data_IF_373119248187
#
_entry.id   IF_373119248187
#
_cell.length_a   1.000
_cell.length_b   1.000
_cell.length_c   1.000
_cell.angle_alpha   90.00
_cell.angle_beta   90.00
_cell.angle_gamma   90.00
#
_symmetry.space_group_name_H-M   'P 1'
#
loop_
_entity.id
_entity.type
_entity.pdbx_description
1 polymer ?
#
# COMPACT_ATOMS: atom_id res chain seq x y z
N UNK A 1 -40.82 15.43 -6.87
CA UNK A 1 -39.99 13.77 -6.87
C UNK A 1 -38.14 13.95 -6.98
N UNK A 2 -37.89 14.67 -7.71
CA UNK A 2 -36.03 14.88 -6.95
C UNK A 2 -35.84 14.89 -5.87
N UNK A 3 -35.93 16.12 -5.42
CA UNK A 3 -36.20 16.87 -4.29
C UNK A 3 -36.21 15.75 -2.48
N UNK A 4 -37.30 14.69 -2.92
CA UNK A 4 -37.70 13.59 -1.71
C UNK A 4 -36.65 12.87 -1.89
N UNK A 5 -36.20 12.39 -3.47
CA UNK A 5 -35.61 11.17 -3.26
C UNK A 5 -33.98 11.28 -2.83
N UNK A 6 -33.31 12.58 -3.40
CA UNK A 6 -32.26 13.48 -3.02
C UNK A 6 -32.49 13.35 -1.47
N UNK A 7 -33.17 13.88 -0.35
CA UNK A 7 -33.18 13.88 1.30
C UNK A 7 -33.57 12.54 1.95
N UNK A 8 -34.20 11.96 0.89
CA UNK A 8 -33.96 10.20 1.20
C UNK A 8 -32.90 9.64 1.12
N UNK A 9 -32.07 9.61 -0.45
CA UNK A 9 -30.65 8.85 -0.05
C UNK A 9 -29.66 9.48 0.68
N UNK A 10 -29.89 11.34 0.66
CA UNK A 10 -28.63 11.99 1.11
C UNK A 10 -27.96 11.17 2.14
N UNK A 11 -28.62 10.55 3.58
CA UNK A 11 -28.11 9.91 4.67
C UNK A 11 -27.32 8.67 4.32
N UNK A 12 -28.18 8.06 3.13
CA UNK A 12 -27.40 6.85 2.77
C UNK A 12 -26.38 6.49 1.57
N UNK A 13 -26.11 7.92 0.83
CA UNK A 13 -24.96 8.02 -0.08
C UNK A 13 -23.73 8.36 0.28
N UNK A 14 -23.67 8.45 1.69
CA UNK A 14 -22.61 9.10 2.26
C UNK A 14 -21.81 7.91 3.03
N UNK A 15 -22.50 6.93 3.73
CA UNK A 15 -22.62 5.75 4.87
C UNK A 15 -22.21 4.50 4.11
N UNK A 16 -21.40 4.32 2.68
CA UNK A 16 -20.97 3.15 2.16
C UNK A 16 -20.18 2.18 2.80
N UNK A 17 -21.05 1.11 3.48
CA UNK A 17 -20.40 0.48 4.91
C UNK A 17 -19.69 -0.54 4.60
N UNK A 18 -18.48 -0.12 4.22
CA UNK A 18 -17.24 -1.02 3.68
C UNK A 18 -17.49 -2.53 4.68
N UNK A 19 -17.54 -3.15 5.90
CA UNK A 19 -17.52 -3.71 6.54
C UNK A 19 -18.81 -4.54 6.35
N UNK A 20 -20.03 -3.64 5.94
CA UNK A 20 -21.06 -4.44 5.62
C UNK A 20 -21.09 -4.53 4.05
N UNK A 21 -20.55 -4.38 3.03
CA UNK A 21 -20.16 -4.64 1.43
C UNK A 21 -19.56 -5.82 1.50
N UNK A 22 -18.18 -5.48 2.47
CA UNK A 22 -17.35 -6.78 2.98
C UNK A 22 -17.89 -8.06 3.02
N UNK A 23 -18.40 -8.31 4.00
CA UNK A 23 -19.42 -9.34 4.45
C UNK A 23 -20.51 -9.53 3.57
N UNK A 24 -21.31 -8.83 3.32
CA UNK A 24 -22.14 -9.39 2.14
C UNK A 24 -21.42 -9.94 0.74
N UNK A 25 -20.27 -9.62 0.12
CA UNK A 25 -19.52 -10.24 -0.35
C UNK A 25 -18.88 -11.30 -0.03
N UNK A 26 -18.50 -11.62 0.87
CA UNK A 26 -17.80 -12.87 1.28
C UNK A 26 -18.47 -13.13 3.11
N UNK A 27 -19.41 -13.87 2.79
CA UNK A 27 -20.78 -14.08 3.61
C UNK A 27 -20.35 -14.79 4.70
N UNK A 28 -18.89 -15.65 4.51
CA UNK A 28 -18.53 -16.95 6.32
C UNK A 28 -16.76 -16.13 5.96
N UNK A 29 -16.13 -16.52 6.92
CA UNK A 29 -14.99 -16.63 7.68
C UNK A 29 -13.82 -17.22 6.29
N UNK A 30 -14.09 -18.36 5.68
CA UNK A 30 -13.52 -18.81 5.23
C UNK A 30 -13.11 -18.25 3.57
N UNK A 31 -14.01 -17.59 2.88
CA UNK A 31 -14.10 -16.70 1.86
C UNK A 31 -13.90 -15.27 2.25
N UNK A 32 -13.72 -14.96 3.35
CA UNK A 32 -13.13 -13.63 3.91
C UNK A 32 -11.92 -13.65 3.49
N UNK A 33 -11.35 -14.78 4.47
CA UNK A 33 -9.52 -15.29 4.41
C UNK A 33 -9.00 -15.50 2.90
N UNK A 34 -9.67 -16.11 2.38
CA UNK A 34 -9.02 -16.45 1.00
C UNK A 34 -9.41 -14.67 0.21
N UNK A 35 -10.47 -13.77 0.33
CA UNK A 35 -10.33 -12.72 -0.11
C UNK A 35 -9.07 -12.00 -0.37
N UNK A 36 -8.55 -11.88 1.32
CA UNK A 36 -7.95 -10.88 1.89
C UNK A 36 -6.35 -11.92 1.39
N UNK A 37 -6.04 -13.10 1.68
CA UNK A 37 -4.77 -13.39 0.67
C UNK A 37 -4.80 -13.12 -0.54
N UNK A 38 -5.38 -13.31 -1.55
CA UNK A 38 -5.39 -13.13 -2.98
C UNK A 38 -4.72 -11.28 -2.80
N UNK A 39 -5.59 -10.63 -2.00
CA UNK A 39 -5.44 -9.09 -1.78
C UNK A 39 -4.22 -9.34 -1.66
N UNK A 40 -3.66 -9.75 -0.58
CA UNK A 40 -2.18 -10.24 -0.02
C UNK A 40 -1.26 -10.38 -1.23
N UNK A 41 -1.70 -11.55 -1.91
CA UNK A 41 -0.51 -12.09 -2.84
C UNK A 41 -0.75 -11.11 -4.30
N UNK A 42 -1.77 -10.35 -4.65
CA UNK A 42 -1.51 -9.29 -5.66
C UNK A 42 -0.94 -7.94 -5.17
N UNK A 43 -1.07 -7.63 -3.82
CA UNK A 43 -0.39 -6.55 -3.62
C UNK A 43 1.00 -6.65 -3.38
N UNK A 44 1.89 -8.04 -3.97
CA UNK A 44 3.47 -7.95 -4.12
C UNK A 44 4.02 -7.27 -4.53
N UNK A 45 4.92 -6.58 -4.40
CA UNK A 45 6.06 -5.98 -5.33
C UNK A 45 6.47 -6.96 -6.37
N UNK A 46 6.93 -6.35 -7.95
CA UNK A 46 7.18 -7.42 -8.83
C UNK A 46 8.43 -7.68 -8.74
N UNK A 47 9.33 -7.42 -8.00
CA UNK A 47 10.70 -8.09 -7.13
C UNK A 47 11.04 -9.11 -7.23
N UNK A 48 12.17 -10.05 -7.83
CA UNK A 48 12.61 -10.90 -7.44
C UNK A 48 14.34 -10.68 -6.20
N UNK A 49 13.75 -10.73 -5.19
CA UNK A 49 14.05 -10.95 -4.35
C UNK A 49 14.42 -12.44 -4.02
N UNK A 50 15.68 -12.87 -3.16
CA UNK A 50 16.39 -14.21 -2.60
C UNK A 50 16.99 -14.25 -1.42
N UNK A 51 16.23 -14.95 -0.76
CA UNK A 51 16.91 -15.00 0.73
C UNK A 51 16.61 -13.82 1.66
N UNK A 52 17.38 -13.49 3.12
CA UNK A 52 16.89 -12.83 4.26
C UNK A 52 16.79 -11.67 3.67
N UNK A 53 17.64 -11.11 2.77
CA UNK A 53 17.18 -9.67 2.23
C UNK A 53 15.62 -8.84 2.20
N UNK A 54 14.75 -10.03 2.08
CA UNK A 54 13.26 -9.77 2.22
C UNK A 54 12.49 -9.24 3.18
N UNK A 55 13.23 -7.90 3.91
CA UNK A 55 12.48 -7.47 4.74
C UNK A 55 11.54 -6.66 4.58
N UNK A 56 10.18 -7.15 5.23
CA UNK A 56 9.28 -6.58 4.29
C UNK A 56 8.15 -6.03 5.00
N UNK A 57 7.38 -4.77 5.01
CA UNK A 57 6.52 -4.68 5.52
C UNK A 57 5.24 -4.63 4.75
N UNK A 58 4.26 -4.54 6.09
CA UNK A 58 2.81 -4.98 5.60
C UNK A 58 1.77 -4.03 6.20
N UNK A 59 1.12 -3.05 5.61
CA UNK A 59 -0.15 -1.95 6.16
C UNK A 59 -0.98 -2.31 5.67
N UNK A 60 -2.02 -2.57 6.32
CA UNK A 60 -3.59 -2.74 6.32
C UNK A 60 -4.31 -0.97 6.29
N UNK A 61 -4.79 -1.25 5.53
CA UNK A 61 -6.14 0.14 5.73
C UNK A 61 -7.20 -0.53 5.06
N UNK A 62 -8.42 0.01 6.19
CA UNK A 62 -9.21 -0.56 6.25
C UNK A 62 -10.58 0.46 7.27
N UNK A 63 -11.72 -0.09 7.36
CA UNK A 63 -12.89 0.81 8.55
C UNK A 63 -12.21 0.79 9.68
N UNK A 64 -13.00 1.56 10.45
CA UNK A 64 -12.04 1.93 11.78
C UNK A 64 -13.03 1.00 12.76
N UNK A 65 -12.74 1.35 13.91
CA UNK A 65 -13.72 0.93 15.36
C UNK A 65 -13.86 -1.01 15.20
N UNK A 66 -14.83 -1.56 15.83
CA UNK A 66 -14.67 -3.23 15.91
C UNK A 66 -15.27 -3.60 14.59
N UNK A 67 -15.91 -3.10 13.80
CA UNK A 67 -15.86 -3.43 12.28
C UNK A 67 -13.92 -3.67 11.60
N UNK A 68 -13.38 -2.48 11.88
CA UNK A 68 -11.74 -2.06 11.63
C UNK A 68 -11.16 -3.67 12.48
N UNK A 69 -11.35 -3.66 13.48
CA UNK A 69 -10.65 -4.66 14.60
C UNK A 69 -11.29 -6.39 13.85
N UNK A 70 -12.24 -6.30 13.60
CA UNK A 70 -12.95 -7.64 13.14
C UNK A 70 -11.70 -8.32 11.46
N UNK A 71 -11.94 -6.96 10.91
CA UNK A 71 -11.06 -7.29 9.41
C UNK A 71 -9.55 -7.33 9.96
N UNK A 72 -8.89 -6.64 11.01
CA UNK A 72 -7.32 -6.65 11.66
C UNK A 72 -7.15 -8.35 11.70
N UNK A 73 -8.33 -8.67 12.55
CA UNK A 73 -8.43 -10.26 13.29
C UNK A 73 -8.34 -11.38 11.93
N UNK A 74 -9.13 -10.99 10.85
CA UNK A 74 -9.32 -11.59 9.62
C UNK A 74 -7.74 -11.68 8.72
N UNK A 75 -7.52 -10.75 8.56
CA UNK A 75 -6.20 -10.09 8.14
C UNK A 75 -4.57 -10.79 8.81
N UNK A 76 -5.04 -10.97 9.81
CA UNK A 76 -3.79 -11.54 11.16
C UNK A 76 -3.67 -13.47 10.79
N UNK A 77 -5.09 -13.64 10.54
CA UNK A 77 -5.39 -15.01 10.06
C UNK A 77 -5.22 -15.29 8.66
N UNK A 78 -4.91 -14.36 7.63
CA UNK A 78 -4.94 -14.44 6.12
C UNK A 78 -3.70 -14.31 5.87
N UNK A 79 -2.71 -13.29 6.35
CA UNK A 79 -1.41 -12.93 5.63
C UNK A 79 -0.25 -13.94 6.37
N UNK A 80 0.94 -14.52 5.56
CA UNK A 80 2.40 -14.60 6.13
C UNK A 80 2.82 -13.89 6.94
N UNK A 81 2.64 -12.68 7.03
CA UNK A 81 3.30 -11.82 7.78
C UNK A 81 2.24 -10.59 8.05
N UNK A 82 1.91 -10.86 9.66
CA UNK A 82 1.24 -9.68 10.32
C UNK A 82 1.69 -8.39 10.14
N UNK A 83 0.85 -7.73 9.53
CA UNK A 83 0.18 -6.42 9.59
C UNK A 83 1.02 -5.42 10.48
N UNK A 84 2.09 -4.83 10.50
CA UNK A 84 2.99 -4.00 11.38
C UNK A 84 2.01 -2.65 11.56
N UNK A 85 0.91 -2.37 10.87
CA UNK A 85 -0.11 -0.67 11.18
C UNK A 85 -1.51 -1.70 10.47
N UNK A 86 -2.49 -1.05 10.92
CA UNK A 86 -3.63 -0.73 10.48
C UNK A 86 -3.92 0.67 10.14
N UNK A 87 -4.30 1.29 9.41
CA UNK A 87 -4.87 2.90 9.04
C UNK A 87 -6.11 3.16 8.54
N UNK A 88 -6.68 3.67 9.36
CA UNK A 88 -8.77 3.73 9.00
C UNK A 88 -8.57 4.26 7.57
N UNK A 89 -9.41 3.57 7.08
CA UNK A 89 -9.82 4.07 6.12
C UNK A 89 -11.15 3.95 5.42
N UNK A 90 -12.24 4.67 4.98
CA UNK A 90 -13.64 4.98 5.33
C UNK A 90 -14.31 4.44 3.80
N UNK A 91 -13.33 4.11 2.95
CA UNK A 91 -14.30 3.67 1.32
C UNK A 91 -13.68 2.79 0.69
N UNK A 92 -12.20 2.22 1.20
CA UNK A 92 -11.14 1.10 0.99
C UNK A 92 -10.91 0.09 1.53
N UNK A 93 -10.74 -1.08 1.42
CA UNK A 93 -9.80 -1.85 1.96
C UNK A 93 -8.38 -2.42 0.93
N UNK A 94 -7.61 -1.53 1.95
CA UNK A 94 -5.81 -1.19 1.00
C UNK A 94 -4.76 -2.57 1.74
N UNK A 95 -4.39 -3.13 0.81
CA UNK A 95 -2.75 -3.68 1.28
C UNK A 95 -1.71 -3.07 0.96
N UNK A 96 -1.12 -2.62 2.09
CA UNK A 96 0.30 -1.90 1.12
C UNK A 96 1.41 -3.13 1.59
N UNK A 97 2.18 -3.10 0.37
CA UNK A 97 3.30 -4.01 1.08
C UNK A 97 4.87 -3.38 0.61
N UNK A 98 5.53 -3.55 1.19
CA UNK A 98 7.06 -3.11 0.46
C UNK A 98 8.42 -3.94 0.77
N UNK A 99 8.99 -3.74 0.06
CA UNK A 99 10.38 -4.51 0.72
C UNK A 99 11.73 -3.36 0.67
N UNK A 100 12.19 -3.12 2.04
CA UNK A 100 12.99 -2.00 2.28
C UNK A 100 14.29 -2.97 2.00
N UNK A 101 15.46 -1.66 1.90
CA UNK A 101 16.77 -2.10 1.35
C UNK A 101 17.02 -2.80 0.07
N UNK A 102 15.87 -2.55 -1.01
CA UNK A 102 15.94 -3.51 -2.16
C UNK A 102 17.35 -3.51 -2.82
N UNK A 103 18.31 -4.10 -3.01
CA UNK A 103 19.69 -4.04 -4.28
C UNK A 103 19.81 -3.49 -5.20
N UNK A 104 20.07 -2.86 -5.72
CA UNK A 104 19.84 -2.17 -7.30
C UNK A 104 19.58 -3.04 -8.30
N UNK A 105 20.17 -4.35 -8.03
CA UNK A 105 20.36 -4.98 -9.51
C UNK A 105 19.17 -6.43 -9.26
N UNK A 106 18.40 -5.99 -8.06
CA UNK A 106 17.14 -6.51 -8.07
C UNK A 106 16.17 -5.81 -8.96
N UNK A 107 16.19 -4.70 -9.40
CA UNK A 107 15.38 -4.09 -9.92
C UNK A 107 15.76 -4.22 -11.42
N UNK A 108 14.38 -4.92 -12.59
CA UNK A 108 14.15 -5.24 -13.21
C UNK A 108 15.05 -3.98 -14.77
N UNK A 109 15.11 -3.08 -14.27
CA UNK A 109 15.43 -2.14 -14.92
C UNK A 109 16.88 -1.78 -14.78
N UNK A 110 17.39 -1.98 -13.71
CA UNK A 110 18.83 -2.22 -13.81
C UNK A 110 19.51 -3.58 -13.88
N UNK A 111 20.00 -3.25 -14.80
CA UNK A 111 21.28 -4.47 -15.48
C UNK A 111 22.79 -3.58 -14.55
N UNK A 112 23.94 -5.15 -14.80
CA UNK A 112 24.72 -4.58 -14.03
C UNK A 112 25.49 -3.52 -14.63
N UNK A 113 25.37 -2.62 -15.75
CA UNK A 113 26.20 -1.61 -16.25
C UNK A 113 24.84 -0.59 -15.88
N UNK A 114 23.61 -0.54 -15.08
CA UNK A 114 23.30 0.77 -14.69
C UNK A 114 23.50 0.57 -13.11
N UNK A 115 24.09 -0.50 -12.65
CA UNK A 115 24.72 -1.03 -11.38
C UNK A 115 26.17 0.13 -11.37
N UNK A 116 26.69 -0.06 -12.20
CA UNK A 116 28.14 0.29 -12.68
C UNK A 116 28.10 2.11 -12.89
N UNK A 117 26.93 2.52 -13.60
CA UNK A 117 26.93 4.02 -13.66
C UNK A 117 26.22 4.45 -12.34
N UNK A 118 25.26 3.86 -12.20
CA UNK A 118 24.80 4.23 -10.50
C UNK A 118 26.17 4.57 -9.51
N UNK A 119 27.41 3.51 -9.56
CA UNK A 119 28.51 3.20 -8.50
C UNK A 119 29.15 4.53 -8.79
N UNK A 120 29.53 4.62 -10.10
CA UNK A 120 30.20 5.78 -10.90
C UNK A 120 29.60 7.18 -10.51
N UNK A 121 28.74 7.40 -10.57
CA UNK A 121 27.85 8.54 -10.14
C UNK A 121 27.90 9.36 -8.71
N UNK A 122 27.64 7.95 -7.56
CA UNK A 122 27.93 8.11 -6.34
C UNK A 122 29.51 9.05 -5.93
N UNK A 123 29.92 7.80 -6.50
CA UNK A 123 31.73 8.29 -6.41
C UNK A 123 32.22 9.52 -6.73
N UNK A 124 31.62 10.30 -8.35
CA UNK A 124 32.00 11.01 -9.06
C UNK A 124 31.99 12.51 -8.96
N UNK A 125 30.52 12.70 -8.81
CA UNK A 125 29.76 14.10 -8.97
C UNK A 125 29.35 14.92 -7.74
N UNK A 126 29.52 14.43 -6.42
CA UNK A 126 29.29 14.87 -5.16
C UNK A 126 27.59 15.45 -5.40
N UNK A 127 26.60 14.66 -5.79
CA UNK A 127 25.36 14.55 -5.98
C UNK A 127 24.89 13.33 -5.91
N UNK A 128 23.65 13.14 -4.94
CA UNK A 128 23.01 11.89 -5.27
C UNK A 128 22.39 11.39 -6.05
N UNK A 129 22.68 9.81 -6.85
CA UNK A 129 21.47 9.49 -7.85
C UNK A 129 20.29 9.63 -7.61
N UNK A 130 19.97 10.06 -6.09
CA UNK A 130 18.48 10.46 -5.93
C UNK A 130 18.19 12.01 -5.49
N UNK A 131 18.83 12.66 -6.71
CA UNK A 131 18.94 14.17 -6.25
C UNK A 131 18.24 14.70 -7.91
N UNK A 132 17.29 15.14 -7.64
CA UNK A 132 17.05 16.51 -9.49
C UNK A 132 17.71 16.87 -9.52
N UNK A 133 18.42 16.12 -10.56
CA UNK A 133 20.08 17.52 -10.78
C UNK A 133 19.36 17.94 -12.08
N UNK A 134 18.38 17.93 -12.46
CA UNK A 134 17.73 19.27 -13.46
C UNK A 134 16.98 20.65 -12.84
N UNK A 135 17.37 20.53 -11.50
CA UNK A 135 16.73 21.76 -10.91
C UNK A 135 17.56 22.45 -10.71
N UNK A 136 17.50 23.65 -11.04
CA UNK A 136 19.13 24.35 -10.80
C UNK A 136 18.45 25.19 -9.50
N UNK A 137 17.13 25.08 -9.07
CA UNK A 137 16.82 25.99 -7.77
C UNK A 137 15.89 25.59 -6.90
N UNK A 138 15.99 25.25 -5.78
CA UNK A 138 14.77 25.09 -4.96
C UNK A 138 14.31 26.21 -4.08
N UNK A 139 12.58 26.30 -4.61
CA UNK A 139 12.63 27.95 -3.65
C UNK A 139 11.75 26.94 -2.71
N UNK A 140 11.92 27.79 -1.10
CA UNK A 140 11.66 27.27 -0.30
C UNK A 140 10.00 28.06 -0.22
N UNK A 141 9.07 27.62 0.64
CA UNK A 141 7.77 27.52 0.90
C UNK A 141 7.32 28.98 1.36
N UNK A 142 8.30 29.42 2.40
CA UNK A 142 7.93 30.59 3.01
C UNK A 142 7.95 31.88 2.53
N UNK A 143 8.51 31.78 1.32
CA UNK A 143 8.70 33.66 0.21
C UNK A 143 6.93 33.82 -0.32
N UNK A 144 5.89 34.15 0.69
CA UNK A 144 4.93 34.30 0.53
C UNK A 144 4.52 35.46 1.31
#
# INVERSE_FOLDING_TARGET
LEGQAKLFLSPRVGEAGLAQMFAARFPDQAAAVQALQWVYEQAGPPLKLFGPERTETVILGGPDGESGDRFRDLAESAFPIRPADCVPTEDEILVYREYAHVPLNALPQLGPLAEDAYTAALDGQGASPHSRCDVATWQDVEVG
#
